data_IF_020551284211
#
_entry.id   IF_020551284211
#
_cell.length_a   1.000
_cell.length_b   1.000
_cell.length_c   1.000
_cell.angle_alpha   90.00
_cell.angle_beta   90.00
_cell.angle_gamma   90.00
#
_symmetry.space_group_name_H-M   'P 1'
#
loop_
_entity.id
_entity.type
_entity.pdbx_description
1 polymer ?
#
# COMPACT_ATOMS: atom_id res chain seq x y z
N UNK A 1 -22.46 13.05 14.79
CA UNK A 1 -21.38 13.89 15.32
C UNK A 1 -21.39 14.93 14.36
N UNK A 2 -21.07 16.01 15.08
CA UNK A 2 -20.60 17.11 14.71
C UNK A 2 -19.17 18.08 14.31
N UNK A 3 -18.43 18.10 13.11
CA UNK A 3 -17.02 18.38 13.28
C UNK A 3 -16.82 19.96 12.93
N UNK A 4 -15.54 20.77 14.11
CA UNK A 4 -15.31 21.63 14.01
C UNK A 4 -14.02 21.82 13.31
N UNK A 5 -13.50 23.14 12.73
CA UNK A 5 -11.93 23.32 12.89
C UNK A 5 -11.38 25.02 12.92
N UNK A 6 -10.25 24.72 12.76
CA UNK A 6 -10.01 26.79 13.26
C UNK A 6 -9.55 27.24 12.04
N UNK A 7 -9.85 28.11 11.50
CA UNK A 7 -9.24 29.07 10.29
C UNK A 7 -8.09 28.83 10.14
N UNK A 8 -7.44 29.37 11.34
CA UNK A 8 -5.70 28.73 11.40
C UNK A 8 -4.93 27.65 11.87
N UNK A 9 -5.73 27.11 11.91
CA UNK A 9 -5.15 25.50 12.37
C UNK A 9 -6.45 24.56 11.31
N UNK A 10 -6.51 24.46 10.46
CA UNK A 10 -7.07 23.21 9.52
C UNK A 10 -7.26 21.97 9.91
N UNK A 11 -5.79 21.75 10.69
CA UNK A 11 -5.63 20.60 11.56
C UNK A 11 -5.94 20.01 12.65
N UNK A 12 -6.66 21.24 13.23
CA UNK A 12 -6.99 20.62 14.57
C UNK A 12 -8.91 20.58 14.37
N UNK A 13 -9.21 18.91 14.22
CA UNK A 13 -10.85 18.61 14.28
C UNK A 13 -11.10 18.82 15.51
N UNK A 14 -12.02 19.39 15.82
CA UNK A 14 -12.86 18.79 17.14
C UNK A 14 -14.17 18.35 16.77
N UNK A 15 -14.23 17.43 17.35
CA UNK A 15 -15.43 16.18 17.26
C UNK A 15 -16.47 16.41 18.68
N UNK A 16 -17.62 17.15 18.02
CA UNK A 16 -18.50 17.00 19.22
C UNK A 16 -20.08 16.05 19.12
N UNK A 17 -21.00 15.33 20.04
CA UNK A 17 -21.43 14.44 19.54
C UNK A 17 -23.30 15.52 19.61
N UNK A 18 -23.53 14.96 18.40
CA UNK A 18 -24.79 16.43 18.25
C UNK A 18 -25.07 16.75 16.43
N UNK A 19 -25.57 17.38 16.13
CA UNK A 19 -25.53 18.47 14.93
C UNK A 19 -25.00 20.02 15.15
N UNK A 20 -24.60 20.08 14.58
CA UNK A 20 -24.44 21.76 14.54
C UNK A 20 -25.51 22.44 15.21
N UNK A 21 -24.55 23.39 16.29
CA UNK A 21 -25.87 24.03 17.05
C UNK A 21 -24.84 24.97 18.05
N UNK A 22 -25.38 25.90 18.39
CA UNK A 22 -24.65 26.89 19.73
C UNK A 22 -24.32 25.69 20.87
N UNK A 23 -24.95 25.15 21.28
CA UNK A 23 -24.21 24.40 22.27
C UNK A 23 -23.30 23.23 21.61
N UNK A 24 -23.16 22.81 20.87
CA UNK A 24 -22.04 22.30 20.03
C UNK A 24 -20.77 23.06 19.83
N UNK A 25 -20.63 24.06 19.32
CA UNK A 25 -19.40 25.26 19.63
C UNK A 25 -18.85 25.28 20.57
N UNK A 26 -19.80 25.51 22.18
CA UNK A 26 -19.50 25.94 22.97
C UNK A 26 -18.71 24.57 23.91
N UNK A 27 -19.09 23.17 23.43
CA UNK A 27 -18.58 22.09 24.09
C UNK A 27 -17.47 21.84 22.87
N UNK A 28 -16.86 22.28 21.61
CA UNK A 28 -15.68 22.18 20.77
C UNK A 28 -14.96 23.68 21.34
N UNK A 29 -15.34 24.71 22.07
CA UNK A 29 -14.54 25.35 22.95
C UNK A 29 -14.03 24.67 24.25
N UNK A 30 -14.90 23.94 24.63
CA UNK A 30 -14.51 23.19 26.13
C UNK A 30 -13.07 22.34 25.73
N UNK A 31 -13.44 21.70 24.53
CA UNK A 31 -12.45 20.92 24.09
C UNK A 31 -10.87 21.39 23.85
N UNK A 32 -11.21 22.71 22.97
CA UNK A 32 -10.18 23.84 22.48
C UNK A 32 -9.32 24.16 23.95
N UNK A 33 -10.03 24.43 25.04
CA UNK A 33 -9.27 24.83 26.03
C UNK A 33 -8.37 23.54 26.58
N UNK A 34 -8.78 22.66 26.80
CA UNK A 34 -8.12 21.47 27.18
C UNK A 34 -7.03 21.42 26.10
N UNK A 35 -6.82 21.57 25.10
CA UNK A 35 -5.84 21.51 24.26
C UNK A 35 -5.06 22.63 24.24
N UNK A 36 -5.18 23.41 24.35
CA UNK A 36 -4.59 24.81 24.89
C UNK A 36 -3.51 24.77 26.13
N UNK A 37 -4.37 23.88 27.55
CA UNK A 37 -3.51 23.91 28.51
C UNK A 37 -2.52 22.51 28.03
N UNK A 38 -2.74 21.85 27.43
CA UNK A 38 -2.29 20.34 27.03
C UNK A 38 -0.91 21.08 26.06
N UNK A 39 -0.71 22.17 25.98
CA UNK A 39 0.30 22.62 24.75
C UNK A 39 0.36 22.22 23.31
N UNK A 40 -0.95 21.61 23.02
CA UNK A 40 -0.77 21.07 21.56
C UNK A 40 -1.77 21.93 20.44
N UNK A 41 -1.89 22.93 21.10
CA UNK A 41 -2.48 24.10 19.82
C UNK A 41 -0.89 24.89 19.11
N UNK A 42 -0.83 24.44 17.93
CA UNK A 42 0.36 24.63 17.20
C UNK A 42 0.33 25.92 16.66
N UNK A 43 -0.60 26.78 16.74
CA UNK A 43 -0.83 28.11 16.56
C UNK A 43 -1.92 28.91 17.70
N UNK A 44 -1.13 30.32 18.03
CA UNK A 44 -2.02 30.98 18.81
C UNK A 44 -3.48 31.10 18.01
N UNK A 45 -4.56 31.33 18.84
CA UNK A 45 -6.04 31.84 18.66
C UNK A 45 -5.80 33.29 17.98
N UNK A 46 -6.94 33.70 17.09
CA UNK A 46 -7.01 35.19 17.03
C UNK A 46 -7.61 36.32 18.18
N UNK A 47 -7.38 37.38 18.82
CA UNK A 47 -7.72 37.90 19.57
C UNK A 47 -8.92 38.02 19.84
N UNK A 48 -9.80 37.84 20.76
CA UNK A 48 -11.92 37.79 21.35
C UNK A 48 -11.84 36.44 20.80
N UNK A 49 -11.05 35.21 19.61
CA UNK A 49 -11.70 33.80 19.44
C UNK A 49 -13.13 32.98 20.44
N UNK A 50 -13.97 33.24 19.54
CA UNK A 50 -15.19 32.41 20.25
C UNK A 50 -15.43 31.59 19.69
N UNK A 51 -17.32 30.61 20.11
CA UNK A 51 -17.33 29.45 19.51
C UNK A 51 -17.93 29.89 17.85
N UNK A 52 -18.46 30.73 17.40
CA UNK A 52 -19.41 31.03 16.48
C UNK A 52 -18.20 31.14 15.48
N UNK A 53 -17.01 31.31 15.60
CA UNK A 53 -15.58 31.07 14.57
C UNK A 53 -15.24 29.69 14.54
N UNK A 54 -15.73 29.31 15.18
CA UNK A 54 -15.36 27.69 14.58
C UNK A 54 -16.05 27.69 13.20
N UNK A 55 -15.40 26.70 12.08
CA UNK A 55 -15.49 26.51 10.63
C UNK A 55 -16.57 25.10 11.06
N UNK A 56 -17.53 24.72 11.01
CA UNK A 56 -18.22 23.38 10.52
C UNK A 56 -18.13 22.79 9.71
N UNK A 57 -16.86 21.70 9.58
CA UNK A 57 -16.43 20.90 8.27
C UNK A 57 -17.51 20.53 8.20
N UNK A 58 -18.37 21.17 7.13
CA UNK A 58 -19.58 20.63 5.89
C UNK A 58 -18.89 19.65 5.28
N UNK A 59 -18.49 18.58 4.92
CA UNK A 59 -18.15 17.75 4.46
C UNK A 59 -18.57 15.83 5.16
N UNK A 60 -19.18 15.44 4.47
CA UNK A 60 -19.38 14.13 4.52
C UNK A 60 -18.38 13.57 5.43
N UNK A 61 -17.74 12.24 6.15
CA UNK A 61 -16.52 11.69 6.72
C UNK A 61 -16.30 11.16 5.52
N UNK A 62 -16.00 11.12 4.62
CA UNK A 62 -14.95 10.47 3.07
C UNK A 62 -13.83 10.22 4.11
N UNK A 63 -14.04 8.46 4.33
CA UNK A 63 -13.14 7.53 4.45
C UNK A 63 -12.55 7.47 2.85
N UNK A 64 -12.41 8.33 1.93
CA UNK A 64 -11.78 8.34 0.71
C UNK A 64 -10.75 8.41 0.57
N UNK A 65 -9.57 8.75 1.45
CA UNK A 65 -8.66 8.45 1.39
C UNK A 65 -8.37 6.88 1.90
N UNK A 66 -9.67 6.09 1.75
CA UNK A 66 -9.47 4.60 2.73
C UNK A 66 -9.70 4.29 1.49
N UNK A 67 -10.43 3.47 0.08
CA UNK A 67 -10.93 2.66 -0.47
C UNK A 67 -10.77 2.54 -1.75
N UNK A 68 -10.49 4.14 -2.27
CA UNK A 68 -10.57 4.37 -3.53
C UNK A 68 -9.19 4.30 -4.28
N UNK A 69 -8.23 4.86 -2.79
CA UNK A 69 -7.02 4.52 -2.88
C UNK A 69 -6.58 3.10 -2.41
N UNK A 70 -6.81 2.74 -2.11
CA UNK A 70 -6.58 1.09 -1.66
C UNK A 70 -7.00 -0.14 -3.42
N UNK A 71 -8.07 0.56 -3.83
CA UNK A 71 -8.26 0.08 -5.19
C UNK A 71 -7.42 0.47 -5.51
N UNK A 72 -6.85 1.49 -6.11
CA UNK A 72 -5.66 2.18 -6.67
C UNK A 72 -4.03 1.61 -6.57
N UNK A 73 -3.79 1.19 -5.59
CA UNK A 73 -2.78 0.58 -4.90
C UNK A 73 -2.80 -1.11 -5.10
N UNK A 74 -4.37 -1.63 -5.32
CA UNK A 74 -4.30 -2.99 -5.20
C UNK A 74 -3.99 -3.68 -6.84
N UNK A 75 -4.47 -2.57 -7.71
CA UNK A 75 -4.62 -2.60 -9.09
C UNK A 75 -3.02 -2.47 -9.35
N UNK A 76 -2.45 -1.93 -9.03
CA UNK A 76 -0.94 -1.12 -9.11
C UNK A 76 -0.19 -2.66 -8.67
N UNK A 77 -0.35 -3.30 -7.07
CA UNK A 77 0.38 -4.05 -6.91
C UNK A 77 0.22 -5.50 -8.38
N UNK A 78 -1.44 -5.83 -8.34
CA UNK A 78 -1.58 -6.68 -9.86
C UNK A 78 -1.11 -6.40 -11.03
N UNK A 79 -0.29 -5.12 -11.23
CA UNK A 79 -0.13 -4.97 -12.75
C UNK A 79 1.34 -5.33 -12.31
N UNK A 80 2.11 -5.24 -11.29
CA UNK A 80 3.79 -5.43 -11.29
C UNK A 80 3.43 -7.16 -11.28
N UNK A 81 2.27 -7.64 -10.74
CA UNK A 81 2.75 -9.18 -10.70
C UNK A 81 2.59 -9.83 -12.01
N UNK A 82 1.90 -9.33 -12.86
CA UNK A 82 1.01 -9.42 -14.49
C UNK A 82 2.91 -9.15 -14.93
N UNK A 83 3.92 -8.32 -14.81
CA UNK A 83 4.91 -8.07 -15.27
C UNK A 83 5.84 -9.32 -14.75
N UNK A 84 5.98 -9.65 -13.81
CA UNK A 84 6.92 -10.46 -13.63
C UNK A 84 6.29 -11.78 -13.28
N UNK A 85 5.13 -12.20 -13.84
CA UNK A 85 4.89 -13.19 -14.33
C UNK A 85 5.03 -13.43 -15.60
N UNK A 86 5.13 -12.44 -16.47
CA UNK A 86 5.76 -12.33 -17.93
C UNK A 86 7.07 -12.49 -18.06
N UNK A 87 7.67 -11.83 -16.85
CA UNK A 87 9.08 -12.34 -17.19
C UNK A 87 9.77 -14.15 -16.89
N UNK A 88 9.17 -14.03 -15.59
CA UNK A 88 9.44 -15.34 -15.34
C UNK A 88 9.08 -16.54 -16.25
N UNK A 89 7.72 -16.76 -17.12
CA UNK A 89 7.80 -16.96 -18.10
C UNK A 89 8.17 -17.35 -19.19
N UNK A 90 8.87 -15.81 -19.50
CA UNK A 90 10.00 -16.16 -21.10
C UNK A 90 11.06 -16.41 -20.56
N UNK A 91 11.66 -16.59 -19.67
CA UNK A 91 13.01 -17.63 -19.35
C UNK A 91 12.98 -19.01 -18.67
N UNK A 92 11.71 -19.22 -18.46
CA UNK A 92 11.00 -20.54 -18.09
C UNK A 92 11.97 -21.76 -18.42
N UNK A 93 11.69 -21.97 -19.74
CA UNK A 93 12.31 -22.89 -20.34
C UNK A 93 13.41 -23.23 -20.32
N UNK A 94 14.19 -21.99 -20.97
CA UNK A 94 15.55 -22.10 -21.11
C UNK A 94 16.32 -22.16 -19.89
N UNK A 95 15.74 -21.89 -18.70
CA UNK A 95 16.16 -22.02 -17.18
C UNK A 95 16.44 -23.48 -16.86
N UNK A 96 14.60 -24.22 -17.40
CA UNK A 96 14.88 -25.24 -16.58
C UNK A 96 15.53 -26.79 -17.72
N UNK A 97 15.85 -26.08 -18.73
CA UNK A 97 17.31 -26.67 -19.83
C UNK A 97 18.08 -26.90 -19.09
N UNK A 98 18.78 -25.91 -18.89
CA UNK A 98 20.40 -25.03 -18.11
C UNK A 98 20.20 -26.01 -16.64
N UNK A 99 18.85 -25.61 -15.75
CA UNK A 99 18.80 -26.65 -14.97
C UNK A 99 19.71 -28.14 -14.60
N UNK A 100 18.86 -28.72 -15.71
CA UNK A 100 19.44 -30.09 -15.44
C UNK A 100 20.31 -30.37 -16.44
N UNK A 101 21.12 -29.69 -17.14
CA UNK A 101 22.52 -29.52 -16.87
C UNK A 101 23.51 -29.22 -16.33
N UNK A 102 23.19 -29.14 -15.15
CA UNK A 102 23.55 -28.39 -13.77
C UNK A 102 24.08 -30.41 -13.01
N UNK A 103 23.07 -31.35 -12.97
CA UNK A 103 23.44 -32.53 -12.94
C UNK A 103 24.32 -33.43 -13.38
N UNK A 104 25.04 -32.87 -14.12
CA UNK A 104 26.19 -33.35 -15.20
C UNK A 104 27.41 -33.05 -14.13
N UNK A 105 27.53 -32.06 -13.01
CA UNK A 105 28.17 -31.54 -11.90
C UNK A 105 28.40 -32.59 -11.09
N UNK A 106 27.29 -33.16 -10.66
CA UNK A 106 27.28 -34.54 -9.51
C UNK A 106 26.95 -35.82 -10.01
N UNK A 107 27.53 -35.82 -11.74
CA UNK A 107 27.73 -37.18 -11.63
C UNK A 107 29.30 -37.74 -11.99
N UNK A 108 29.15 -39.23 -11.81
CA UNK A 108 30.93 -39.30 -11.97
C UNK A 108 31.35 -39.88 -13.42
N UNK A 109 30.08 -39.07 -14.22
CA UNK A 109 31.05 -39.13 -15.69
C UNK A 109 31.61 -37.92 -15.80
N UNK A 110 32.60 -38.63 -16.85
CA UNK A 110 33.36 -37.38 -17.63
C UNK A 110 33.07 -36.40 -17.99
N UNK A 111 33.58 -35.28 -17.82
CA UNK A 111 32.75 -34.60 -18.29
C UNK A 111 33.29 -33.91 -19.68
N UNK A 112 33.45 -33.56 -20.61
CA UNK A 112 34.20 -32.39 -21.45
C UNK A 112 34.26 -30.62 -21.70
N UNK A 113 35.02 -30.04 -21.84
CA UNK A 113 35.40 -28.72 -21.92
C UNK A 113 34.17 -27.85 -22.15
N UNK A 114 33.60 -28.31 -23.76
CA UNK A 114 32.56 -28.56 -24.40
C UNK A 114 31.49 -28.11 -23.50
N UNK A 115 31.01 -29.12 -23.00
CA UNK A 115 30.23 -28.98 -21.79
C UNK A 115 29.93 -28.21 -20.48
N UNK A 116 30.86 -28.17 -19.68
CA UNK A 116 31.32 -27.08 -19.03
C UNK A 116 31.13 -25.82 -19.43
N UNK A 117 31.53 -25.56 -20.65
CA UNK A 117 31.57 -24.02 -21.28
C UNK A 117 29.83 -23.83 -21.80
N UNK A 118 29.87 -24.55 -22.06
CA UNK A 118 27.40 -24.14 -22.46
C UNK A 118 27.21 -24.14 -21.28
N UNK A 119 27.77 -25.09 -19.68
CA UNK A 119 26.49 -24.71 -18.76
C UNK A 119 27.29 -23.41 -18.03
N UNK A 120 28.69 -22.91 -17.72
CA UNK A 120 28.92 -21.56 -17.14
C UNK A 120 28.03 -20.53 -18.42
N UNK A 121 27.63 -20.51 -19.57
CA UNK A 121 27.40 -19.73 -20.28
C UNK A 121 25.21 -19.96 -19.74
N UNK A 122 25.10 -20.63 -19.22
CA UNK A 122 23.49 -21.14 -18.71
C UNK A 122 23.30 -20.61 -17.14
N UNK A 123 24.51 -20.57 -17.15
CA UNK A 123 24.48 -19.77 -15.28
C UNK A 123 24.07 -18.90 -15.34
N UNK A 124 24.20 -17.79 -15.88
CA UNK A 124 23.62 -16.91 -16.43
C UNK A 124 22.17 -15.90 -16.51
N UNK A 125 21.44 -17.17 -17.11
CA UNK A 125 20.18 -17.55 -17.28
C UNK A 125 19.65 -18.26 -16.37
N UNK A 126 20.33 -19.22 -15.69
CA UNK A 126 19.49 -19.93 -14.43
C UNK A 126 19.56 -18.37 -13.36
N UNK A 127 20.62 -17.61 -13.05
CA UNK A 127 20.86 -16.37 -12.36
C UNK A 127 19.69 -15.36 -12.03
N UNK A 128 19.12 -15.47 -13.30
CA UNK A 128 17.96 -14.36 -14.28
C UNK A 128 16.91 -14.88 -13.66
N UNK A 129 16.71 -15.80 -14.21
CA UNK A 129 15.30 -16.79 -13.92
C UNK A 129 15.35 -16.77 -12.04
N UNK A 130 16.19 -17.30 -11.49
CA UNK A 130 15.94 -17.61 -10.07
C UNK A 130 15.80 -15.92 -9.18
N UNK A 131 16.48 -15.25 -10.23
CA UNK A 131 16.02 -13.82 -9.25
C UNK A 131 14.69 -13.03 -9.50
N UNK A 132 13.89 -13.63 -11.05
CA UNK A 132 12.73 -13.00 -11.38
C UNK A 132 11.85 -13.77 -10.72
N UNK A 133 12.07 -15.16 -10.18
CA UNK A 133 11.46 -15.82 -9.83
C UNK A 133 11.03 -15.76 -8.45
N UNK A 134 12.10 -15.73 -7.70
CA UNK A 134 12.09 -15.14 -6.53
C UNK A 134 11.04 -13.80 -6.10
N UNK A 135 11.52 -12.60 -6.82
CA UNK A 135 10.62 -11.60 -6.70
C UNK A 135 9.17 -11.73 -7.18
N UNK A 136 9.25 -12.75 -7.91
CA UNK A 136 7.63 -13.30 -8.58
C UNK A 136 6.81 -13.45 -7.33
N UNK A 137 7.18 -14.63 -6.75
CA UNK A 137 6.82 -15.42 -5.48
C UNK A 137 6.73 -14.52 -4.40
N UNK A 138 7.61 -13.41 -4.21
CA UNK A 138 7.33 -12.43 -3.23
C UNK A 138 6.21 -11.69 -3.46
N UNK A 139 5.85 -11.31 -4.86
CA UNK A 139 4.86 -10.19 -5.36
C UNK A 139 3.76 -10.72 -5.28
N UNK A 140 3.40 -12.08 -5.56
CA UNK A 140 1.75 -13.22 -5.53
C UNK A 140 1.82 -13.48 -4.57
N UNK A 141 2.25 -13.45 -3.17
CA UNK A 141 1.98 -13.44 -1.64
C UNK A 141 1.54 -11.65 -1.36
N UNK A 142 1.48 -10.55 -1.83
CA UNK A 142 1.42 -9.22 -1.79
C UNK A 142 0.04 -8.92 -2.56
N UNK A 143 0.12 -9.58 -4.04
CA UNK A 143 -1.00 -9.67 -5.02
C UNK A 143 -2.43 -10.50 -4.16
N UNK A 144 -1.93 -11.75 -3.58
CA UNK A 144 -3.42 -12.41 -3.10
C UNK A 144 -4.49 -11.30 -2.01
N UNK A 145 -3.55 -10.44 -1.25
CA UNK A 145 -4.43 -9.41 -0.39
C UNK A 145 -4.96 -8.35 -1.61
N UNK A 146 -4.13 -8.00 -2.13
CA UNK A 146 -4.42 -7.11 -3.19
C UNK A 146 -5.47 -7.71 -4.38
N UNK A 147 -5.96 -8.84 -4.31
CA UNK A 147 -6.94 -9.27 -5.03
C UNK A 147 -8.30 -9.44 -4.22
N UNK A 148 -8.32 -9.54 -2.98
CA UNK A 148 -9.21 -9.56 -1.84
C UNK A 148 -9.77 -7.64 -1.63
N UNK A 149 -8.70 -6.80 -1.77
CA UNK A 149 -9.48 -5.41 -1.61
C UNK A 149 -9.99 -5.35 -3.16
N UNK A 150 -9.78 -5.83 -4.75
CA UNK A 150 -10.66 -5.91 -5.50
C UNK A 150 -11.95 -6.65 -5.82
N UNK A 151 -11.65 -7.92 -4.94
CA UNK A 151 -12.71 -8.97 -5.25
C UNK A 151 -13.89 -7.64 -4.41
N UNK A 152 -13.61 -7.61 -3.11
CA UNK A 152 -14.47 -6.35 -2.15
C UNK A 152 -15.13 -5.28 -2.60
N UNK A 153 -14.14 -4.68 -3.47
CA UNK A 153 -14.83 -3.35 -4.25
C UNK A 153 -15.97 -3.88 -5.50
N UNK A 154 -15.39 -4.88 -6.11
CA UNK A 154 -16.42 -5.43 -6.99
C UNK A 154 -17.46 -6.10 -7.01
N UNK A 155 -17.91 -6.30 -5.37
CA UNK A 155 -18.41 -6.94 -4.93
C UNK A 155 -19.05 -8.67 -5.69
N UNK A 156 -17.75 -8.93 -5.81
CA UNK A 156 -17.57 -10.33 -6.77
C UNK A 156 -17.11 -11.42 -5.43
N UNK A 157 -18.23 -12.37 -5.39
CA UNK A 157 -17.89 -13.96 -4.68
C UNK A 157 -16.29 -14.14 -5.14
N UNK A 158 -15.32 -13.94 -4.05
CA UNK A 158 -14.42 -14.98 -4.35
C UNK A 158 -14.10 -16.49 -5.13
N UNK A 159 -13.88 -16.53 -5.87
CA UNK A 159 -13.85 -18.05 -6.17
C UNK A 159 -12.48 -18.78 -5.89
#
# INVERSE_FOLDING_TARGET
MVQYTLAQSPEIILTVPGKDSVKAREKAMDQLMELMDAGKLPTDLEDGFGPQQFIEVKEPPTDTASDEDAVTQAVQILSNLATLKLKVQESRTEALEVRAQVDILFSDKSVTEEEIARLKEGFKILKTFAQANLRYQEARSKAEDARAVLDKALKSPGT
#
